data_IF_406748655691
#
_entry.id   IF_406748655691
#
_cell.length_a   1.000
_cell.length_b   1.000
_cell.length_c   1.000
_cell.angle_alpha   90.00
_cell.angle_beta   90.00
_cell.angle_gamma   90.00
#
_symmetry.space_group_name_H-M   'P 1'
#
loop_
_entity.id
_entity.type
_entity.pdbx_description
1 polymer ?
#
# COMPACT_ATOMS: atom_id res chain seq x y z
N UNK A 1 -74.57 -51.20 11.54
CA UNK A 1 -75.85 -50.84 11.46
C UNK A 1 -76.48 -49.99 12.55
N UNK A 2 -76.11 -50.16 14.33
CA UNK A 2 -76.52 -49.55 15.19
C UNK A 2 -75.97 -48.10 15.74
N UNK A 3 -74.97 -47.47 15.18
CA UNK A 3 -74.25 -46.16 15.74
C UNK A 3 -74.91 -44.79 14.59
N UNK A 4 -75.59 -45.23 13.70
CA UNK A 4 -76.27 -43.87 12.85
C UNK A 4 -77.46 -43.71 13.18
N UNK A 5 -78.39 -44.75 13.78
CA UNK A 5 -79.50 -44.13 14.84
C UNK A 5 -79.71 -43.54 15.88
N UNK A 6 -78.32 -43.57 16.69
CA UNK A 6 -78.12 -43.08 18.18
C UNK A 6 -78.11 -41.68 17.78
N UNK A 7 -77.36 -41.24 16.85
CA UNK A 7 -76.55 -39.81 16.47
C UNK A 7 -77.89 -38.99 15.77
N UNK A 8 -79.21 -39.59 14.29
CA UNK A 8 -79.93 -38.74 14.68
C UNK A 8 -80.72 -38.27 15.39
N UNK A 9 -81.11 -39.56 16.66
CA UNK A 9 -81.75 -39.06 18.14
C UNK A 9 -81.49 -38.12 18.58
N UNK A 10 -80.23 -37.83 19.04
CA UNK A 10 -79.76 -36.95 19.85
C UNK A 10 -79.48 -35.83 18.68
N UNK A 11 -79.38 -35.21 17.79
CA UNK A 11 -79.39 -33.87 17.13
C UNK A 11 -80.82 -33.39 16.80
N UNK A 12 -81.74 -34.52 17.06
CA UNK A 12 -83.44 -33.83 17.21
C UNK A 12 -83.47 -32.99 18.34
N UNK A 13 -82.99 -33.98 19.46
CA UNK A 13 -83.08 -33.44 21.08
C UNK A 13 -82.60 -31.99 21.14
N UNK A 14 -80.96 -32.13 20.88
CA UNK A 14 -80.58 -31.06 20.67
C UNK A 14 -81.06 -29.82 19.74
N UNK A 15 -81.90 -30.07 18.64
CA UNK A 15 -82.32 -29.19 18.42
C UNK A 15 -83.56 -28.48 18.61
N UNK A 16 -84.34 -29.42 19.49
CA UNK A 16 -85.78 -29.11 19.94
C UNK A 16 -85.38 -28.46 21.21
N UNK A 17 -84.50 -28.53 21.81
CA UNK A 17 -84.09 -28.02 23.48
C UNK A 17 -83.51 -25.79 22.51
N UNK A 18 -82.67 -26.41 21.85
CA UNK A 18 -82.26 -24.78 21.21
C UNK A 18 -83.66 -24.17 20.69
N UNK A 19 -84.32 -24.70 19.57
CA UNK A 19 -85.70 -24.14 19.76
C UNK A 19 -87.01 -23.57 20.39
N UNK A 20 -86.77 -24.57 21.67
CA UNK A 20 -87.62 -24.63 22.84
C UNK A 20 -86.99 -22.79 23.81
N UNK A 21 -85.79 -23.10 23.95
CA UNK A 21 -85.20 -21.87 24.13
C UNK A 21 -85.14 -20.94 23.41
N UNK A 22 -84.74 -20.29 22.13
CA UNK A 22 -85.09 -19.54 21.12
C UNK A 22 -86.87 -18.78 21.22
N UNK A 23 -87.44 -19.84 21.16
CA UNK A 23 -89.01 -18.91 21.32
C UNK A 23 -89.43 -19.06 22.74
N UNK A 24 -88.91 -19.09 23.91
CA UNK A 24 -88.63 -18.34 25.44
C UNK A 24 -88.46 -17.36 25.44
N UNK A 25 -87.31 -17.43 24.91
CA UNK A 25 -85.91 -16.09 24.79
C UNK A 25 -87.02 -15.03 23.62
N UNK A 26 -87.58 -14.94 22.64
CA UNK A 26 -88.38 -14.45 21.79
C UNK A 26 -89.78 -14.04 22.88
N UNK A 27 -90.11 -15.18 23.59
CA UNK A 27 -91.54 -14.70 24.13
C UNK A 27 -91.17 -13.64 24.92
N UNK A 28 -90.15 -14.13 26.11
CA UNK A 28 -89.61 -12.87 26.71
C UNK A 28 -89.69 -11.40 26.61
N UNK A 29 -88.76 -11.72 25.24
CA UNK A 29 -88.30 -10.08 24.77
C UNK A 29 -89.86 -9.66 24.12
N UNK A 30 -90.52 -10.13 23.46
CA UNK A 30 -92.26 -9.54 23.14
C UNK A 30 -92.73 -9.57 24.39
N UNK A 31 -92.83 -10.39 25.51
CA UNK A 31 -93.62 -9.87 26.87
C UNK A 31 -92.94 -8.36 27.39
N UNK A 32 -91.54 -8.52 27.38
CA UNK A 32 -90.69 -6.72 27.66
C UNK A 32 -91.19 -6.15 27.19
N UNK A 33 -91.57 -6.40 25.80
CA UNK A 33 -91.99 -4.90 24.74
C UNK A 33 -92.98 -4.99 25.15
N UNK A 34 -94.32 -5.46 25.02
CA UNK A 34 -95.62 -5.43 25.53
C UNK A 34 -95.50 -4.34 27.22
N UNK A 35 -94.86 -4.66 27.84
CA UNK A 35 -94.61 -4.05 29.40
C UNK A 35 -94.00 -2.82 29.14
N UNK A 36 -94.11 -2.31 28.12
CA UNK A 36 -93.12 -1.32 28.42
C UNK A 36 -91.50 -1.09 28.55
N UNK A 37 -90.41 -2.14 28.85
CA UNK A 37 -89.61 -2.49 29.36
C UNK A 37 -88.78 -1.91 28.05
N UNK A 38 -87.93 -1.18 28.03
CA UNK A 38 -87.36 -0.50 26.94
C UNK A 38 -85.26 -0.13 27.67
N UNK A 39 -85.26 -1.73 27.18
CA UNK A 39 -83.72 -1.64 27.16
C UNK A 39 -83.30 -0.24 26.90
N UNK A 40 -82.19 0.38 27.66
CA UNK A 40 -82.48 1.97 27.85
C UNK A 40 -80.84 1.57 26.65
N UNK A 41 -80.86 1.94 25.13
CA UNK A 41 -79.90 1.81 24.28
C UNK A 41 -78.53 2.52 25.07
N UNK A 42 -77.86 1.89 25.54
CA UNK A 42 -76.09 2.24 25.93
C UNK A 42 -75.96 3.48 25.05
N UNK A 43 -75.70 4.88 25.62
CA UNK A 43 -74.58 5.44 24.86
C UNK A 43 -73.44 5.29 24.32
N UNK A 44 -73.33 5.42 22.72
CA UNK A 44 -72.01 5.07 22.79
C UNK A 44 -71.22 6.39 22.90
N UNK A 45 -69.90 6.44 23.62
CA UNK A 45 -69.05 7.04 24.18
C UNK A 45 -67.58 6.58 23.09
N UNK A 46 -66.73 7.42 23.21
CA UNK A 46 -64.89 7.23 22.77
C UNK A 46 -64.68 7.84 23.72
N UNK A 47 -64.09 7.58 24.76
CA UNK A 47 -62.77 7.95 26.14
C UNK A 47 -61.67 7.92 25.41
N UNK A 48 -61.20 8.93 25.67
CA UNK A 48 -59.75 9.35 24.80
C UNK A 48 -58.92 9.53 26.21
N UNK A 49 -57.51 9.61 26.42
CA UNK A 49 -56.58 10.41 26.91
C UNK A 49 -55.36 11.36 26.58
N UNK A 50 -54.78 11.76 26.82
CA UNK A 50 -53.79 12.28 25.97
C UNK A 50 -52.19 11.75 25.64
N UNK A 51 -51.92 11.77 24.76
CA UNK A 51 -50.22 11.65 24.82
C UNK A 51 -49.46 12.42 25.94
N UNK A 52 -48.58 11.66 26.49
CA UNK A 52 -47.61 12.34 27.68
C UNK A 52 -46.42 11.61 27.58
N UNK A 53 -45.33 13.00 27.08
CA UNK A 53 -44.11 12.50 27.44
C UNK A 53 -42.76 13.12 27.72
N UNK A 54 -42.10 12.60 28.25
CA UNK A 54 -40.93 13.19 29.30
C UNK A 54 -39.77 12.40 29.03
N UNK A 55 -38.84 12.71 29.57
CA UNK A 55 -37.46 12.09 30.08
C UNK A 55 -37.66 11.45 31.62
N UNK A 56 -36.79 10.57 31.72
CA UNK A 56 -37.20 9.82 33.24
C UNK A 56 -36.29 10.49 33.96
N UNK A 57 -36.97 10.49 35.55
CA UNK A 57 -36.26 11.57 36.55
C UNK A 57 -36.79 10.91 37.84
N UNK A 58 -36.59 9.60 38.05
CA UNK A 58 -37.51 8.68 38.81
C UNK A 58 -38.06 8.87 39.59
N UNK A 59 -39.87 10.15 38.85
CA UNK A 59 -40.83 10.22 39.76
C UNK A 59 -41.81 9.42 38.55
N UNK A 60 -42.65 9.48 39.78
CA UNK A 60 -44.30 9.14 38.69
C UNK A 60 -44.80 9.78 37.84
N UNK A 61 -45.11 9.47 36.56
CA UNK A 61 -45.34 10.00 35.65
C UNK A 61 -47.07 9.76 35.16
N UNK A 62 -47.97 10.52 34.97
CA UNK A 62 -49.42 10.15 35.94
C UNK A 62 -49.88 10.88 34.17
N UNK A 63 -50.79 10.22 34.22
CA UNK A 63 -51.13 10.23 32.39
C UNK A 63 -52.76 10.92 31.84
N UNK A 64 -52.85 11.77 33.26
CA UNK A 64 -54.43 13.10 33.36
C UNK A 64 -55.49 12.45 33.15
N UNK A 65 -56.61 13.37 33.10
CA UNK A 65 -57.73 13.12 33.30
C UNK A 65 -57.93 12.40 31.28
N UNK A 66 -59.26 11.33 31.81
CA UNK A 66 -59.82 10.89 30.42
C UNK A 66 -60.88 12.23 29.90
N UNK A 67 -61.14 12.17 28.75
CA UNK A 67 -61.81 13.37 28.45
C UNK A 67 -62.74 12.52 26.99
N UNK A 68 -63.93 13.04 26.60
CA UNK A 68 -65.06 12.16 25.57
C UNK A 68 -64.38 13.02 24.37
N UNK A 69 -64.35 12.51 23.33
CA UNK A 69 -63.57 12.53 21.91
C UNK A 69 -65.27 12.32 20.93
N UNK A 70 -65.84 11.09 21.09
CA UNK A 70 -66.95 11.02 20.67
C UNK A 70 -68.17 10.36 21.40
N UNK A 71 -69.34 11.10 20.60
CA UNK A 71 -70.54 11.01 21.56
C UNK A 71 -70.88 12.10 23.08
N UNK A 72 -71.67 11.91 23.62
CA UNK A 72 -72.19 12.63 24.67
C UNK A 72 -72.37 12.03 25.86
N UNK A 73 -72.35 12.69 26.76
CA UNK A 73 -72.34 12.63 28.48
C UNK A 73 -73.77 13.23 28.65
N UNK A 74 -74.97 12.10 29.05
CA UNK A 74 -76.20 12.89 29.81
C UNK A 74 -75.95 13.76 30.51
N UNK A 75 -76.63 14.62 30.97
CA UNK A 75 -76.76 16.23 31.30
C UNK A 75 -76.71 15.81 33.03
N UNK A 76 -75.89 16.46 33.45
CA UNK A 76 -75.34 16.19 34.76
C UNK A 76 -74.08 15.00 34.72
N UNK A 77 -74.36 14.02 33.95
CA UNK A 77 -73.23 12.92 34.10
C UNK A 77 -71.97 13.31 34.22
N UNK A 78 -70.76 13.25 34.35
CA UNK A 78 -69.36 13.51 34.58
C UNK A 78 -68.60 11.86 34.79
N UNK A 79 -67.24 12.31 34.05
CA UNK A 79 -66.29 10.76 34.48
C UNK A 79 -65.69 11.66 35.66
N UNK A 80 -65.30 10.13 36.62
CA UNK A 80 -64.60 10.64 37.87
C UNK A 80 -63.43 9.48 37.89
N UNK A 81 -62.18 9.90 37.79
CA UNK A 81 -61.09 8.87 38.12
C UNK A 81 -61.34 8.10 38.79
N UNK A 82 -60.73 6.77 39.27
CA UNK A 82 -61.11 6.10 40.33
C UNK A 82 -59.38 6.03 40.19
N UNK A 83 -58.82 5.10 39.76
CA UNK A 83 -57.13 5.14 39.56
C UNK A 83 -56.50 5.72 37.97
N UNK A 84 -55.23 6.71 38.68
CA UNK A 84 -55.11 7.27 37.35
C UNK A 84 -53.52 6.43 36.68
N UNK A 85 -53.40 6.26 35.92
CA UNK A 85 -52.52 5.60 34.91
C UNK A 85 -51.08 6.78 35.44
N UNK A 86 -49.92 5.65 35.98
CA UNK A 86 -48.70 6.34 36.14
C UNK A 86 -47.64 5.16 35.97
N UNK A 87 -46.10 5.73 35.69
CA UNK A 87 -45.66 4.81 34.78
C UNK A 87 -44.46 5.99 35.32
N UNK A 88 -43.31 4.83 36.50
CA UNK A 88 -41.91 5.67 36.38
C UNK A 88 -40.97 5.10 35.31
N UNK A 89 -40.56 4.10 34.88
CA UNK A 89 -39.75 3.65 34.44
C UNK A 89 -39.62 3.87 33.31
N UNK A 90 -38.33 4.22 32.26
CA UNK A 90 -38.50 4.26 30.91
C UNK A 90 -39.07 3.21 29.93
N UNK A 91 -39.86 3.87 28.99
CA UNK A 91 -40.49 3.07 28.28
C UNK A 91 -41.54 3.51 27.55
N UNK A 92 -42.51 2.98 26.58
CA UNK A 92 -43.52 3.39 26.18
C UNK A 92 -44.66 2.34 26.78
N UNK A 93 -45.46 3.37 27.20
CA UNK A 93 -46.93 2.49 28.00
C UNK A 93 -48.67 2.84 27.67
N UNK A 94 -49.19 2.18 27.34
CA UNK A 94 -50.75 2.73 27.17
C UNK A 94 -51.20 3.60 28.66
N UNK A 95 -52.35 4.49 28.00
CA UNK A 95 -52.53 5.71 29.00
C UNK A 95 -53.74 5.53 29.72
N UNK A 96 -53.96 4.29 30.35
CA UNK A 96 -55.47 3.42 30.54
C UNK A 96 -55.52 4.39 32.00
N UNK A 97 -56.37 4.60 32.19
CA UNK A 97 -56.99 5.48 33.79
C UNK A 97 -58.36 4.16 34.14
N UNK A 98 -58.21 4.09 35.26
CA UNK A 98 -59.71 3.42 35.80
C UNK A 98 -61.06 4.81 36.00
N UNK A 99 -61.52 4.55 35.56
CA UNK A 99 -62.72 5.65 35.47
C UNK A 99 -64.44 4.84 36.01
N UNK A 100 -65.10 5.77 36.35
CA UNK A 100 -66.55 5.59 36.19
C UNK A 100 -67.23 6.74 35.96
N UNK A 101 -68.52 6.71 35.47
CA UNK A 101 -69.48 7.87 34.85
C UNK A 101 -70.54 8.09 36.13
N UNK A 102 -70.32 8.94 37.16
CA UNK A 102 -71.30 9.64 37.99
C UNK A 102 -72.52 10.46 37.47
N UNK A 103 -73.83 10.28 37.83
CA UNK A 103 -74.84 10.94 37.77
C UNK A 103 -74.33 12.66 38.60
N UNK A 104 -75.26 13.23 38.82
CA UNK A 104 -75.80 14.27 39.60
C UNK A 104 -75.56 14.15 40.87
N UNK A 105 -76.24 13.25 41.56
CA UNK A 105 -76.64 12.53 42.44
C UNK A 105 -75.24 11.59 43.34
N UNK A 106 -74.25 11.30 42.17
CA UNK A 106 -73.45 10.52 42.39
C UNK A 106 -73.42 9.52 42.53
N UNK A 107 -74.36 8.63 41.99
CA UNK A 107 -74.82 7.39 41.51
C UNK A 107 -73.98 6.82 40.25
N UNK A 108 -73.05 5.58 40.36
CA UNK A 108 -72.65 4.99 39.49
C UNK A 108 -73.06 4.76 38.20
N UNK A 109 -73.25 5.38 37.45
CA UNK A 109 -74.14 5.18 35.75
C UNK A 109 -73.72 4.20 34.53
N UNK A 110 -71.82 4.14 34.59
CA UNK A 110 -71.20 3.94 33.96
C UNK A 110 -72.14 2.53 32.41
N UNK A 111 -72.42 1.51 33.42
CA UNK A 111 -73.06 0.71 32.60
C UNK A 111 -74.15 1.36 31.65
N UNK A 112 -74.78 2.58 31.66
CA UNK A 112 -75.67 3.20 31.00
C UNK A 112 -74.83 3.59 29.39
N UNK A 113 -73.47 3.63 29.40
CA UNK A 113 -72.92 3.43 28.42
C UNK A 113 -72.26 2.54 27.48
N UNK A 114 -72.04 2.67 26.38
CA UNK A 114 -71.35 1.53 25.81
C UNK A 114 -69.89 2.42 25.74
N UNK A 115 -68.44 1.98 25.89
CA UNK A 115 -67.23 2.95 25.99
C UNK A 115 -66.50 2.17 25.26
N UNK A 116 -66.23 2.98 23.90
CA UNK A 116 -65.22 2.51 23.18
C UNK A 116 -63.72 3.40 23.64
N UNK A 117 -62.86 3.09 23.99
CA UNK A 117 -61.75 3.28 24.60
C UNK A 117 -60.85 3.63 23.63
N UNK A 118 -59.84 4.83 23.77
CA UNK A 118 -59.41 5.22 22.43
C UNK A 118 -58.32 6.14 23.62
N UNK A 119 -57.43 5.25 24.05
CA UNK A 119 -56.33 6.19 24.55
C UNK A 119 -54.78 6.53 24.15
N UNK A 120 -54.46 7.40 24.80
CA UNK A 120 -52.97 7.67 24.21
C UNK A 120 -51.93 7.26 25.31
N UNK A 121 -50.99 7.50 24.87
CA UNK A 121 -49.29 6.99 25.34
C UNK A 121 -48.93 7.65 26.58
N UNK A 122 -48.11 7.32 27.46
CA UNK A 122 -47.06 7.69 27.93
C UNK A 122 -45.58 7.18 27.79
N UNK A 123 -44.87 7.60 26.98
CA UNK A 123 -43.34 7.80 26.69
C UNK A 123 -42.40 8.32 27.47
N UNK A 124 -41.73 7.77 28.38
CA UNK A 124 -40.86 8.15 29.46
C UNK A 124 -39.42 7.61 28.56
N UNK A 125 -38.73 8.63 28.22
CA UNK A 125 -37.21 8.79 27.23
C UNK A 125 -36.35 8.38 28.30
N UNK A 126 -35.47 7.60 28.03
CA UNK A 126 -34.46 7.70 28.32
C UNK A 126 -33.29 8.12 28.97
N UNK A 127 -32.71 8.41 29.94
CA UNK A 127 -31.91 9.78 30.25
C UNK A 127 -30.27 9.60 29.63
N UNK A 128 -29.89 10.46 28.57
CA UNK A 128 -28.80 10.38 27.99
C UNK A 128 -27.32 10.59 28.94
N UNK A 129 -26.24 9.52 29.63
CA UNK A 129 -25.07 9.84 29.38
C UNK A 129 -23.93 9.59 28.33
N UNK A 130 -22.86 10.17 29.14
CA UNK A 130 -21.68 9.97 28.16
C UNK A 130 -20.74 9.58 29.12
N UNK A 131 -20.22 8.78 29.06
CA UNK A 131 -19.03 7.96 29.78
C UNK A 131 -17.60 8.17 29.20
N UNK A 132 -16.71 8.28 29.93
CA UNK A 132 -15.07 8.56 29.42
C UNK A 132 -14.02 7.67 30.46
N UNK A 133 -13.01 6.94 29.59
CA UNK A 133 -11.98 6.77 29.96
C UNK A 133 -10.77 7.18 29.14
N UNK A 134 -9.89 7.65 29.89
CA UNK A 134 -8.80 7.79 29.05
C UNK A 134 -7.77 6.48 28.97
N UNK A 135 -7.45 7.01 28.02
CA UNK A 135 -5.60 6.13 27.75
C UNK A 135 -4.34 5.99 28.34
N UNK A 136 -4.14 5.06 28.72
CA UNK A 136 -2.76 5.17 29.30
C UNK A 136 -1.64 4.38 28.59
N UNK A 137 0.01 4.67 29.00
CA UNK A 137 0.92 3.77 28.20
C UNK A 137 1.73 3.80 29.45
N UNK A 138 2.60 2.54 29.46
CA UNK A 138 3.63 2.66 29.93
C UNK A 138 4.78 1.80 29.26
N UNK A 139 5.96 1.33 29.47
CA UNK A 139 6.78 0.44 29.33
C UNK A 139 6.97 -0.66 29.83
N UNK A 140 6.94 -2.11 29.32
CA UNK A 140 6.79 -3.02 30.52
C UNK A 140 7.64 -3.30 31.14
N UNK A 141 7.51 -3.67 32.26
CA UNK A 141 7.85 -3.80 33.59
C UNK A 141 7.59 -4.60 34.48
N UNK A 142 6.80 -5.82 33.69
CA UNK A 142 6.53 -7.06 34.66
C UNK A 142 5.34 -7.09 35.51
N UNK A 143 4.66 -5.56 35.63
CA UNK A 143 3.07 -5.12 36.52
C UNK A 143 2.28 -4.67 35.55
N UNK A 144 0.75 -5.15 35.88
CA UNK A 144 0.06 -4.83 34.58
C UNK A 144 -0.09 -3.24 34.59
N UNK A 145 -0.61 -2.73 33.61
CA UNK A 145 -1.25 -1.44 33.35
C UNK A 145 -2.86 -2.04 33.87
N UNK A 146 -3.41 -0.77 34.51
CA UNK A 146 -4.90 -0.73 34.69
C UNK A 146 -5.32 0.06 34.06
N UNK A 147 -6.59 0.25 33.78
CA UNK A 147 -7.74 1.50 33.14
C UNK A 147 -7.92 2.14 34.52
N UNK A 148 -8.16 3.44 34.30
CA UNK A 148 -9.41 4.05 35.82
C UNK A 148 -10.71 3.69 35.26
N UNK A 149 -11.07 3.96 36.60
CA UNK A 149 -12.23 3.69 36.35
C UNK A 149 -12.97 4.68 35.63
N UNK A 150 -14.35 4.58 34.50
CA UNK A 150 -14.95 5.47 34.20
C UNK A 150 -15.76 6.68 34.63
N UNK A 151 -15.89 7.75 34.01
CA UNK A 151 -16.36 8.72 34.60
C UNK A 151 -17.51 9.56 33.64
N UNK A 152 -18.54 10.20 33.84
CA UNK A 152 -19.57 10.69 33.51
C UNK A 152 -19.07 12.08 32.88
N UNK A 153 -18.89 12.35 31.52
CA UNK A 153 -18.72 13.43 31.00
C UNK A 153 -19.63 14.55 30.26
N UNK A 154 -20.99 13.56 29.89
CA UNK A 154 -22.14 14.50 29.57
C UNK A 154 -23.10 13.45 29.90
N UNK A 155 -24.34 14.81 30.12
CA UNK A 155 -25.61 14.36 30.59
C UNK A 155 -25.41 14.48 32.03
N UNK A 156 -26.20 14.12 32.43
CA UNK A 156 -26.75 13.53 34.42
C UNK A 156 -27.40 13.18 35.14
N UNK A 157 -26.85 12.33 36.16
CA UNK A 157 -27.81 11.72 36.84
C UNK A 157 -28.99 12.26 37.32
N UNK A 158 -30.03 11.59 37.62
CA UNK A 158 -30.76 12.03 38.40
C UNK A 158 -30.73 11.51 40.24
N UNK A 159 -30.90 12.77 40.57
CA UNK A 159 -30.47 12.50 42.05
C UNK A 159 -30.62 11.31 42.29
N UNK A 160 -29.80 10.92 43.69
CA UNK A 160 -29.34 9.64 44.24
C UNK A 160 -29.01 8.60 43.50
N UNK A 161 -28.75 8.97 42.36
CA UNK A 161 -28.13 7.64 41.20
C UNK A 161 -26.55 7.93 41.12
N UNK A 162 -26.09 6.85 40.90
CA UNK A 162 -24.38 7.03 40.83
C UNK A 162 -24.44 5.41 39.97
N UNK A 163 -23.04 5.96 39.22
CA UNK A 163 -22.60 5.13 38.56
C UNK A 163 -21.39 4.12 39.23
N UNK A 164 -21.40 3.13 38.98
CA UNK A 164 -20.69 1.63 39.93
C UNK A 164 -19.84 1.40 38.98
N UNK A 165 -18.61 0.91 39.04
CA UNK A 165 -17.32 0.20 37.85
C UNK A 165 -17.54 -0.95 38.94
N UNK A 166 -17.72 -2.04 38.14
CA UNK A 166 -17.59 -3.50 38.53
C UNK A 166 -16.70 -4.05 37.98
N UNK A 167 -15.99 -3.91 37.25
CA UNK A 167 -14.81 -4.38 36.66
C UNK A 167 -13.75 -3.04 35.78
N UNK A 168 -12.34 -3.16 35.68
CA UNK A 168 -11.27 -2.29 35.03
C UNK A 168 -10.53 -3.14 34.13
N UNK A 169 -9.61 -2.54 33.02
CA UNK A 169 -9.21 -3.20 32.12
C UNK A 169 -7.88 -3.67 32.70
N UNK A 170 -6.90 -4.37 32.55
CA UNK A 170 -6.02 -4.33 32.27
C UNK A 170 -5.17 -5.45 31.33
N UNK A 171 -4.02 -4.80 31.22
CA UNK A 171 -2.87 -5.76 30.57
C UNK A 171 -1.32 -5.60 30.80
N UNK A 172 -0.81 -6.97 30.78
CA UNK A 172 0.69 -7.06 31.17
C UNK A 172 1.84 -7.11 30.55
N UNK A 173 1.36 -7.65 29.46
CA UNK A 173 2.09 -7.55 28.20
C UNK A 173 2.71 -6.89 27.13
N UNK A 174 3.82 -6.89 26.53
CA UNK A 174 3.54 -5.80 25.31
C UNK A 174 2.11 -5.63 24.70
N UNK A 175 1.59 -4.47 23.76
CA UNK A 175 0.46 -4.87 23.34
C UNK A 175 -0.58 -3.39 23.48
N UNK A 176 -1.61 -3.79 23.11
CA UNK A 176 -2.55 -2.93 23.06
C UNK A 176 -4.01 -3.68 23.63
N UNK A 177 -4.84 -2.96 24.56
CA UNK A 177 -6.02 -2.65 25.02
C UNK A 177 -7.14 -2.18 25.22
N UNK A 178 -8.21 -2.74 24.20
CA UNK A 178 -9.36 -1.35 24.48
C UNK A 178 -9.90 -1.43 25.92
N UNK A 179 -10.11 -0.37 26.63
CA UNK A 179 -10.61 -0.31 27.65
C UNK A 179 -12.10 -0.35 27.34
N UNK A 180 -12.19 -1.66 28.34
CA UNK A 180 -14.20 -2.41 28.57
C UNK A 180 -14.06 -2.47 29.74
N UNK A 181 -14.64 -1.77 30.60
CA UNK A 181 -15.24 -1.39 31.73
C UNK A 181 -16.77 -2.02 31.86
N UNK A 182 -16.86 -3.12 33.18
CA UNK A 182 -18.32 -3.59 33.42
C UNK A 182 -18.77 -2.49 34.63
N UNK A 183 -20.18 -1.98 34.47
CA UNK A 183 -20.23 -1.10 35.13
C UNK A 183 -21.94 -1.36 35.23
N UNK A 184 -22.50 -0.55 36.32
CA UNK A 184 -24.04 -0.26 36.36
C UNK A 184 -24.49 0.97 36.87
N UNK A 185 -25.70 1.43 36.84
CA UNK A 185 -25.87 2.45 37.56
C UNK A 185 -27.22 2.65 38.35
N UNK A 186 -26.78 2.42 39.60
CA UNK A 186 -27.45 1.64 41.00
C UNK A 186 -28.38 3.55 41.80
N UNK A 187 -29.55 3.19 42.04
CA UNK A 187 -30.50 4.20 42.75
C UNK A 187 -29.92 4.47 44.08
N UNK A 188 -30.12 5.15 45.07
CA UNK A 188 -29.94 5.56 46.56
C UNK A 188 -30.41 4.61 47.70
N UNK A 189 -31.34 3.35 46.63
CA UNK A 189 -31.39 2.40 47.34
C UNK A 189 -30.06 0.76 47.37
N UNK A 190 -29.31 1.10 46.37
CA UNK A 190 -28.61 0.06 45.37
C UNK A 190 -29.30 -0.63 44.03
N UNK A 191 -30.73 -0.23 43.79
CA UNK A 191 -31.51 -1.05 42.88
C UNK A 191 -30.37 -0.88 41.53
N UNK A 192 -30.06 -1.68 40.38
CA UNK A 192 -29.88 -1.65 39.06
C UNK A 192 -30.64 -1.14 38.30
N UNK A 193 -30.70 0.50 38.09
CA UNK A 193 -31.52 1.16 37.19
C UNK A 193 -30.94 1.82 35.80
N UNK A 194 -29.76 1.12 35.44
CA UNK A 194 -29.16 1.22 34.05
C UNK A 194 -29.72 1.00 32.95
N UNK A 195 -31.24 0.13 33.00
CA UNK A 195 -32.09 0.05 31.77
C UNK A 195 -32.67 1.74 31.35
N UNK A 196 -32.84 2.59 32.51
CA UNK A 196 -33.33 3.47 32.83
C UNK A 196 -32.40 4.74 31.39
N UNK A 197 -31.35 4.36 31.45
CA UNK A 197 -29.91 5.37 30.80
C UNK A 197 -29.91 5.21 29.36
N UNK A 198 -29.58 5.63 28.63
CA UNK A 198 -28.91 5.76 27.36
C UNK A 198 -27.60 5.92 27.69
N UNK A 199 -26.58 5.06 27.65
CA UNK A 199 -25.24 6.11 27.62
C UNK A 199 -24.23 5.65 26.34
N UNK A 200 -23.52 6.54 26.20
CA UNK A 200 -22.54 6.57 24.98
C UNK A 200 -20.98 6.24 25.51
N UNK A 201 -20.50 5.73 24.92
CA UNK A 201 -19.01 5.42 25.59
C UNK A 201 -18.19 5.61 24.87
N UNK A 202 -16.81 6.76 25.57
CA UNK A 202 -15.31 7.11 24.70
C UNK A 202 -14.76 6.55 25.78
N UNK A 203 -14.33 5.37 25.37
CA UNK A 203 -13.09 4.45 25.91
C UNK A 203 -12.05 4.51 25.48
N UNK A 204 -10.64 5.09 26.38
CA UNK A 204 -9.37 5.10 25.77
C UNK A 204 -8.74 3.46 25.57
N UNK A 205 -7.26 3.36 25.36
CA UNK A 205 -7.16 2.18 24.90
C UNK A 205 -6.05 2.06 26.03
N UNK A 206 -5.53 1.09 26.56
CA UNK A 206 -4.39 0.67 27.36
C UNK A 206 -3.31 0.19 26.30
N UNK A 207 -2.04 1.02 26.17
CA UNK A 207 -0.66 0.29 25.87
C UNK A 207 0.24 -0.08 26.50
N UNK A 208 0.89 -1.20 26.46
CA UNK A 208 2.26 -1.93 27.10
C UNK A 208 2.99 -1.37 26.20
N UNK A 209 4.05 -0.86 25.88
CA UNK A 209 5.01 -0.58 24.65
C UNK A 209 6.65 -1.63 25.36
N UNK A 210 7.02 -2.20 24.21
CA UNK A 210 8.40 -3.09 24.72
C UNK A 210 9.11 -2.30 25.11
N UNK A 211 10.25 -3.17 25.61
CA UNK A 211 11.69 -2.49 26.23
C UNK A 211 12.49 -2.41 24.82
N UNK A 212 12.80 -0.87 25.06
CA UNK A 212 14.07 -0.73 23.83
C UNK A 212 15.32 -1.82 24.28
N UNK A 213 16.08 -2.33 23.15
CA UNK A 213 17.48 -2.78 23.18
C UNK A 213 18.14 -2.84 21.98
N UNK A 214 19.23 -2.01 22.09
CA UNK A 214 19.89 -1.76 20.75
C UNK A 214 21.15 -2.75 20.60
N UNK A 215 21.65 -3.66 19.42
CA UNK A 215 22.51 -4.33 19.31
C UNK A 215 23.04 -3.68 18.18
N UNK A 216 24.60 -3.42 18.35
CA UNK A 216 25.58 -3.27 16.86
C UNK A 216 26.35 -4.43 16.51
N UNK A 217 26.03 -4.72 15.08
CA UNK A 217 27.09 -5.52 14.32
C UNK A 217 28.28 -5.22 13.82
N UNK A 218 29.02 -5.72 14.00
CA UNK A 218 30.54 -5.22 13.65
C UNK A 218 30.48 -5.50 11.84
N UNK A 219 31.47 -4.52 11.35
CA UNK A 219 31.72 -4.37 10.10
C UNK A 219 32.92 -4.98 9.81
N UNK A 220 33.16 -5.58 8.17
CA UNK A 220 33.96 -6.38 7.64
C UNK A 220 34.50 -6.07 6.14
N UNK A 221 35.75 -6.23 5.90
CA UNK A 221 36.19 -5.98 4.87
C UNK A 221 36.66 -6.94 4.08
N UNK A 222 36.43 -7.31 2.64
CA UNK A 222 38.04 -8.63 2.18
C UNK A 222 37.69 -7.93 0.13
N UNK A 223 39.02 -8.53 -0.11
CA UNK A 223 38.58 -8.46 -1.80
C UNK A 223 37.46 -9.58 -1.81
N UNK A 224 37.05 -9.75 -3.18
CA UNK A 224 36.54 -11.34 -3.90
C UNK A 224 37.26 -12.10 -3.80
N UNK A 225 37.52 -13.21 -3.24
CA UNK A 225 37.76 -14.44 -3.33
C UNK A 225 37.00 -15.84 -3.43
N UNK A 226 35.81 -15.80 -3.55
CA UNK A 226 34.71 -16.60 -4.05
C UNK A 226 34.24 -17.50 -2.81
N UNK A 227 34.71 -16.92 -1.82
CA UNK A 227 34.22 -17.30 -0.60
C UNK A 227 33.22 -16.25 0.49
N UNK A 228 32.79 -16.59 1.43
CA UNK A 228 31.70 -15.69 2.00
C UNK A 228 32.37 -14.72 3.00
N UNK A 229 32.10 -13.38 2.77
CA UNK A 229 32.00 -13.04 3.87
C UNK A 229 31.29 -12.60 5.42
N UNK A 230 30.95 -13.88 6.45
CA UNK A 230 30.02 -13.82 7.33
C UNK A 230 31.38 -13.44 9.15
N UNK A 231 31.52 -12.37 9.42
CA UNK A 231 31.85 -12.33 10.61
C UNK A 231 30.42 -12.50 11.65
N UNK A 232 30.87 -13.03 12.73
CA UNK A 232 29.95 -13.28 13.97
C UNK A 232 30.48 -11.91 15.08
N UNK A 233 30.66 -11.05 14.40
CA UNK A 233 30.79 -9.57 15.64
C UNK A 233 29.87 -9.10 15.96
N UNK A 234 29.60 -8.69 17.34
CA UNK A 234 28.02 -8.08 17.64
C UNK A 234 28.20 -7.43 19.21
N UNK A 235 28.02 -6.27 19.54
CA UNK A 235 27.47 -5.77 20.95
C UNK A 235 26.14 -4.73 21.24
N UNK A 236 26.05 -5.50 22.84
CA UNK A 236 24.85 -4.84 23.09
C UNK A 236 25.15 -3.23 23.49
N UNK A 237 24.92 -2.15 22.76
CA UNK A 237 24.91 -0.79 22.94
C UNK A 237 24.10 0.13 23.90
N UNK A 238 22.81 -0.34 23.81
CA UNK A 238 21.88 0.17 24.73
C UNK A 238 20.46 -0.47 25.16
N UNK A 239 19.95 0.16 25.65
CA UNK A 239 18.53 -0.92 26.52
C UNK A 239 19.16 -1.56 27.87
N UNK A 240 18.37 -1.53 28.70
CA UNK A 240 18.20 -2.48 30.21
C UNK A 240 17.55 -3.78 30.15
N UNK A 241 18.28 -4.84 29.98
CA UNK A 241 17.58 -6.41 30.48
C UNK A 241 16.89 -6.25 31.52
N UNK A 242 15.82 -6.85 31.60
CA UNK A 242 15.30 -7.27 33.35
C UNK A 242 16.16 -8.44 33.74
N UNK A 243 16.01 -7.85 35.31
CA UNK A 243 17.14 -8.57 36.06
C UNK A 243 16.84 -10.13 35.80
N UNK A 244 17.79 -11.35 35.84
CA UNK A 244 18.18 -12.55 34.97
C UNK A 244 17.15 -12.66 33.42
N UNK A 245 17.51 -11.81 33.10
CA UNK A 245 16.94 -12.40 31.52
C UNK A 245 18.35 -12.36 30.85
N UNK A 246 18.94 -12.78 29.73
CA UNK A 246 20.02 -13.01 29.17
C UNK A 246 19.75 -12.81 27.71
N UNK A 247 20.84 -11.79 27.08
CA UNK A 247 20.71 -11.75 25.42
C UNK A 247 21.41 -12.71 24.77
N UNK A 248 21.04 -13.20 23.73
CA UNK A 248 22.08 -14.22 22.61
C UNK A 248 21.85 -13.36 21.33
N UNK A 249 22.61 -13.33 20.43
CA UNK A 249 23.08 -12.52 19.10
C UNK A 249 23.87 -13.73 18.42
N UNK A 250 23.46 -13.57 17.07
CA UNK A 250 24.31 -14.10 16.18
C UNK A 250 24.37 -13.43 14.79
N UNK A 251 25.50 -12.98 14.43
CA UNK A 251 24.88 -12.59 13.05
C UNK A 251 24.67 -12.98 11.70
N UNK A 252 23.91 -13.26 11.01
CA UNK A 252 23.49 -14.05 9.68
C UNK A 252 23.53 -13.65 8.03
N UNK A 253 24.24 -12.47 8.75
CA UNK A 253 24.76 -12.07 7.01
C UNK A 253 25.81 -12.82 6.93
N UNK A 254 25.80 -13.66 5.21
CA UNK A 254 26.68 -13.92 4.89
C UNK A 254 27.23 -13.75 3.08
N UNK A 255 27.67 -12.69 2.65
CA UNK A 255 28.12 -11.91 1.81
C UNK A 255 29.31 -12.82 0.82
N UNK A 256 29.30 -12.58 -0.68
CA UNK A 256 29.97 -13.10 -1.44
C UNK A 256 30.14 -12.54 -2.31
N UNK A 257 28.71 -12.01 -2.72
CA UNK A 257 28.85 -10.68 -4.04
C UNK A 257 29.74 -9.27 -3.51
N UNK A 258 30.40 -8.60 -4.68
CA UNK A 258 30.57 -7.22 -4.80
C UNK A 258 29.90 -6.15 -4.18
N UNK A 259 29.90 -5.25 -3.30
CA UNK A 259 29.43 -4.30 -2.83
C UNK A 259 29.14 -4.33 -1.51
N UNK A 260 28.21 -3.33 -1.24
CA UNK A 260 28.25 -3.31 0.71
C UNK A 260 27.28 -3.50 1.46
N UNK A 261 26.96 -4.36 1.94
CA UNK A 261 25.76 -5.42 2.46
C UNK A 261 26.14 -4.93 4.51
N UNK A 262 24.91 -5.13 4.48
CA UNK A 262 24.31 -4.58 5.88
C UNK A 262 24.46 -5.84 6.79
N UNK A 263 24.97 -6.12 7.76
CA UNK A 263 25.75 -7.48 8.68
C UNK A 263 24.61 -7.44 9.84
N UNK A 264 22.93 -8.18 9.48
CA UNK A 264 22.47 -8.47 10.30
C UNK A 264 22.64 -9.48 11.74
N UNK A 265 21.61 -9.92 12.05
CA UNK A 265 21.49 -10.28 13.28
C UNK A 265 20.67 -11.05 13.27
N UNK A 266 20.39 -12.53 14.30
CA UNK A 266 19.08 -12.85 15.08
C UNK A 266 19.29 -13.10 16.31
N UNK A 267 18.78 -12.41 17.11
CA UNK A 267 18.42 -11.63 18.56
C UNK A 267 17.70 -12.83 19.37
N UNK A 268 17.85 -13.25 20.74
CA UNK A 268 16.89 -14.09 21.22
C UNK A 268 17.04 -13.43 22.78
N UNK A 269 16.10 -13.27 23.17
CA UNK A 269 16.64 -12.77 24.96
C UNK A 269 15.35 -14.04 25.96
N UNK A 270 16.39 -14.36 26.64
CA UNK A 270 15.41 -15.36 27.59
C UNK A 270 15.65 -14.68 29.13
N UNK A 271 14.38 -15.78 30.15
CA UNK A 271 14.55 -15.43 31.24
C UNK A 271 15.45 -16.74 31.78
N UNK A 272 15.16 -16.58 33.13
CA UNK A 272 16.43 -17.13 34.53
C UNK A 272 15.98 -18.88 33.75
N UNK A 273 14.98 -19.31 33.15
CA UNK A 273 14.10 -20.55 33.13
C UNK A 273 14.70 -20.71 32.03
N UNK A 274 15.23 -19.88 31.10
CA UNK A 274 15.54 -20.02 29.66
C UNK A 274 14.42 -20.40 28.67
N UNK A 275 13.80 -19.59 28.78
CA UNK A 275 12.20 -19.27 28.11
C UNK A 275 12.34 -17.97 27.35
N UNK A 276 11.90 -18.67 25.87
CA UNK A 276 12.08 -17.06 25.39
C UNK A 276 11.20 -16.16 25.56
N UNK A 277 11.44 -14.88 26.24
CA UNK A 277 10.99 -13.77 26.24
C UNK A 277 11.21 -12.53 25.08
N UNK A 278 11.76 -12.72 23.96
CA UNK A 278 11.91 -11.97 22.81
C UNK A 278 10.71 -11.02 22.72
N UNK A 279 9.53 -11.31 23.13
CA UNK A 279 8.67 -10.48 22.97
C UNK A 279 8.13 -9.59 23.50
N UNK A 280 8.79 -9.17 24.53
CA UNK A 280 8.87 -7.86 25.68
C UNK A 280 9.74 -7.04 25.02
N UNK A 281 10.72 -7.12 24.10
CA UNK A 281 11.58 -6.31 23.82
C UNK A 281 11.53 -5.78 22.55
N UNK A 282 11.81 -4.95 21.98
CA UNK A 282 11.80 -4.39 20.58
C UNK A 282 13.53 -4.42 20.46
N UNK A 283 13.79 -4.99 19.85
CA UNK A 283 15.23 -5.40 19.15
C UNK A 283 15.38 -4.42 18.22
N UNK A 284 16.06 -3.49 18.22
CA UNK A 284 16.73 -2.16 17.68
C UNK A 284 18.31 -2.56 17.06
N UNK A 285 18.63 -3.09 15.95
CA UNK A 285 19.97 -3.65 15.33
C UNK A 285 20.80 -2.10 14.48
N UNK A 286 21.55 -2.13 15.05
CA UNK A 286 22.40 -1.21 14.08
C UNK A 286 23.33 -1.52 13.04
N UNK A 287 23.40 -1.74 11.79
CA UNK A 287 24.06 -2.96 11.37
C UNK A 287 25.61 -2.44 10.73
N UNK A 288 26.45 -3.09 11.20
CA UNK A 288 27.68 -2.89 10.15
C UNK A 288 27.62 -3.00 8.61
N UNK A 289 28.98 -2.71 7.95
CA UNK A 289 28.80 -3.24 6.59
C UNK A 289 29.97 -4.08 6.54
N UNK A 290 29.45 -5.51 5.96
CA UNK A 290 30.48 -6.12 4.70
C UNK A 290 30.85 -5.17 3.27
N UNK A 291 32.00 -5.22 3.64
CA UNK A 291 32.29 -4.87 1.96
C UNK A 291 32.90 -6.19 1.44
N UNK A 292 32.24 -6.17 0.30
CA UNK A 292 33.28 -6.97 -0.43
C UNK A 292 33.71 -6.18 -1.85
N UNK A 293 35.54 -6.20 -2.16
CA UNK A 293 35.53 -5.62 -2.79
C UNK A 293 36.08 -6.07 -4.31
N UNK A 294 35.59 -5.25 -5.46
CA UNK A 294 36.54 -6.71 -6.77
C UNK A 294 37.68 -7.01 -6.84
N UNK A 295 37.84 -7.96 -6.79
CA UNK A 295 39.33 -8.24 -7.35
C UNK A 295 39.77 -7.91 -8.62
N UNK A 296 40.72 -7.23 -8.24
CA UNK A 296 41.65 -7.04 -9.31
C UNK A 296 42.36 -7.32 -10.31
N UNK A 297 42.19 -7.74 -11.16
CA UNK A 297 42.78 -7.95 -12.93
C UNK A 297 43.29 -7.11 -13.83
N UNK A 298 44.84 -7.29 -13.96
CA UNK A 298 45.79 -6.31 -14.94
C UNK A 298 45.49 -7.65 -16.46
N UNK A 299 45.16 -6.42 -17.14
CA UNK A 299 44.80 -7.80 -18.68
C UNK A 299 45.89 -6.81 -19.66
N UNK A 300 46.61 -7.21 -20.45
CA UNK A 300 47.37 -6.52 -21.22
C UNK A 300 47.07 -7.11 -22.65
N UNK A 301 46.80 -6.69 -23.84
CA UNK A 301 46.66 -6.72 -25.12
C UNK A 301 47.49 -6.50 -26.13
N UNK A 302 47.35 -7.00 -27.55
CA UNK A 302 48.46 -7.15 -28.14
C UNK A 302 48.56 -5.93 -28.67
N UNK A 303 50.01 -5.31 -29.77
CA UNK A 303 50.07 -4.45 -30.77
C UNK A 303 49.96 -5.00 -32.37
N UNK A 304 49.31 -4.96 -33.00
CA UNK A 304 49.47 -5.09 -34.52
C UNK A 304 49.66 -3.32 -35.27
N UNK A 305 50.54 -3.65 -36.96
CA UNK A 305 50.99 -2.60 -37.13
C UNK A 305 50.83 -3.17 -39.07
N UNK A 306 50.83 -2.98 -39.99
CA UNK A 306 50.75 -2.70 -41.16
C UNK A 306 50.30 -1.61 -41.80
N UNK A 307 50.81 -1.48 -43.18
CA UNK A 307 50.89 -0.81 -44.61
C UNK A 307 48.86 -1.01 -44.70
N UNK A 308 48.91 0.68 -44.78
CA UNK A 308 47.43 0.19 -45.84
C UNK A 308 47.06 -0.15 -46.79
N UNK A 309 46.13 -1.04 -46.73
CA UNK A 309 45.90 -1.73 -47.91
C UNK A 309 44.08 -1.88 -48.08
N UNK A 310 43.50 -0.80 -47.85
CA UNK A 310 42.03 -1.46 -47.60
C UNK A 310 41.46 -2.19 -46.46
N UNK A 311 42.38 -3.01 -45.66
CA UNK A 311 41.57 -4.20 -44.93
C UNK A 311 42.14 -3.93 -43.29
N UNK A 312 41.11 -3.84 -42.66
CA UNK A 312 41.68 -3.81 -41.58
C UNK A 312 42.46 -4.57 -40.69
N UNK A 313 43.91 -3.64 -39.38
CA UNK A 313 44.07 -4.49 -39.10
C UNK A 313 43.45 -4.62 -37.45
N UNK A 314 43.92 -6.08 -36.96
CA UNK A 314 43.55 -6.27 -35.89
C UNK A 314 44.56 -7.64 -35.08
N UNK A 315 44.59 -7.13 -33.54
CA UNK A 315 45.70 -8.19 -32.62
C UNK A 315 44.09 -8.98 -31.84
N UNK A 316 44.21 -10.43 -31.50
CA UNK A 316 43.70 -11.08 -30.69
C UNK A 316 44.14 -11.35 -29.66
N UNK A 317 45.69 -11.32 -29.22
CA UNK A 317 46.74 -11.61 -28.14
C UNK A 317 45.91 -11.09 -27.41
N UNK A 318 45.92 -11.27 -25.64
CA UNK A 318 46.00 -10.69 -24.58
C UNK A 318 46.38 -11.84 -23.46
N UNK A 319 46.56 -11.50 -22.78
CA UNK A 319 47.25 -12.50 -21.15
C UNK A 319 47.13 -11.45 -19.88
N UNK A 320 46.66 -12.30 -19.22
CA UNK A 320 46.62 -11.76 -17.26
C UNK A 320 47.98 -11.02 -17.18
N UNK A 321 48.50 -10.07 -16.79
CA UNK A 321 49.56 -9.81 -15.58
C UNK A 321 49.59 -9.31 -15.12
N UNK A 322 49.40 -9.54 -14.41
CA UNK A 322 48.64 -9.03 -12.82
C UNK A 322 47.36 -9.78 -12.18
N UNK A 323 47.08 -10.00 -10.97
CA UNK A 323 45.60 -10.56 -10.65
C UNK A 323 45.76 -12.31 -10.75
N UNK A 324 44.93 -12.95 -10.29
CA UNK A 324 44.43 -14.82 -10.88
C UNK A 324 42.96 -14.62 -10.49
N UNK A 325 41.67 -15.03 -11.63
CA UNK A 325 40.92 -15.53 -11.60
C UNK A 325 40.23 -16.69 -10.05
N UNK A 326 39.84 -16.66 -9.58
CA UNK A 326 38.77 -17.41 -8.78
C UNK A 326 38.88 -18.89 -9.32
N UNK A 327 38.97 -19.85 -8.53
CA UNK A 327 39.37 -21.33 -9.02
C UNK A 327 37.81 -21.78 -9.86
N UNK A 328 37.46 -22.34 -11.07
CA UNK A 328 36.39 -22.54 -11.44
C UNK A 328 35.68 -21.39 -12.48
N UNK A 329 36.65 -19.91 -12.43
CA UNK A 329 36.13 -19.18 -13.53
C UNK A 329 36.86 -19.26 -14.44
N UNK A 330 35.97 -18.28 -15.78
CA UNK A 330 37.14 -18.44 -16.69
C UNK A 330 36.60 -16.78 -17.35
N UNK A 331 37.98 -16.53 -18.15
CA UNK A 331 38.01 -15.24 -18.36
C UNK A 331 37.99 -15.22 -20.05
N UNK A 332 37.15 -14.24 -20.96
CA UNK A 332 37.32 -14.64 -22.51
C UNK A 332 37.17 -12.99 -22.69
N UNK A 333 37.54 -12.72 -24.43
CA UNK A 333 37.58 -11.21 -24.59
C UNK A 333 36.30 -11.21 -25.59
N UNK A 334 35.26 -10.53 -25.73
CA UNK A 334 33.98 -10.73 -26.46
C UNK A 334 33.69 -9.72 -27.69
N UNK A 335 34.77 -8.49 -27.50
CA UNK A 335 35.27 -7.68 -28.65
C UNK A 335 36.18 -7.51 -28.85
N UNK A 336 36.77 -7.22 -30.52
CA UNK A 336 38.06 -7.04 -31.08
C UNK A 336 38.07 -5.59 -31.61
N UNK A 337 38.89 -4.55 -31.01
CA UNK A 337 38.75 -3.62 -32.50
C UNK A 337 39.73 -3.97 -33.52
N UNK A 338 39.39 -3.02 -34.45
CA UNK A 338 39.47 -3.37 -35.76
C UNK A 338 39.95 -1.57 -36.16
N UNK A 339 41.13 -1.66 -37.16
CA UNK A 339 41.48 -0.04 -37.86
C UNK A 339 41.68 -0.66 -39.28
N UNK A 340 41.10 0.25 -39.80
CA UNK A 340 41.54 0.36 -41.46
C UNK A 340 41.97 1.53 -41.91
N UNK A 341 41.87 2.52 -41.54
CA UNK A 341 42.19 4.25 -41.99
C UNK A 341 44.26 4.48 -41.71
N UNK A 342 44.51 5.22 -41.93
CA UNK A 342 46.30 5.28 -41.28
C UNK A 342 46.22 6.00 -40.16
N UNK A 343 46.61 5.91 -39.46
CA UNK A 343 46.75 6.52 -37.73
C UNK A 343 46.77 5.33 -37.07
N UNK A 344 46.58 5.51 -35.63
CA UNK A 344 46.55 4.85 -33.96
C UNK A 344 45.35 4.72 -33.72
N UNK A 345 45.50 3.73 -33.12
CA UNK A 345 43.95 3.66 -32.33
C UNK A 345 44.85 2.47 -31.04
N UNK A 346 44.24 2.63 -30.12
CA UNK A 346 44.02 1.32 -28.49
C UNK A 346 43.41 0.49 -29.34
N UNK A 347 44.33 -1.02 -28.57
CA UNK A 347 43.45 -2.45 -28.86
C UNK A 347 42.27 -2.64 -27.29
N UNK A 348 42.07 -1.85 -27.39
CA UNK A 348 41.10 -2.10 -26.26
C UNK A 348 39.59 -3.03 -26.15
N UNK A 349 39.93 -4.17 -26.39
CA UNK A 349 39.02 -5.22 -26.38
C UNK A 349 38.26 -5.40 -24.96
N UNK A 350 37.16 -5.93 -25.34
CA UNK A 350 36.05 -6.31 -24.17
C UNK A 350 36.13 -7.51 -23.48
N UNK A 351 36.40 -7.63 -22.17
CA UNK A 351 36.41 -9.17 -21.24
C UNK A 351 34.81 -9.37 -20.89
N UNK A 352 35.00 -10.83 -20.73
CA UNK A 352 33.86 -11.19 -20.33
C UNK A 352 33.98 -12.53 -19.18
N UNK A 353 33.75 -12.69 -17.77
CA UNK A 353 34.39 -13.53 -16.66
C UNK A 353 33.18 -14.27 -16.73
N UNK A 354 33.32 -15.36 -16.29
CA UNK A 354 31.89 -16.12 -16.19
C UNK A 354 32.20 -17.29 -15.41
N UNK A 355 31.16 -17.87 -14.22
CA UNK A 355 31.44 -18.97 -12.84
C UNK A 355 31.67 -20.06 -13.81
N UNK A 356 31.85 -21.18 -13.14
CA UNK A 356 31.54 -22.18 -13.78
C UNK A 356 30.23 -23.18 -14.42
N UNK A 357 28.80 -22.04 -14.29
CA UNK A 357 28.10 -22.58 -14.58
C UNK A 357 27.77 -21.95 -15.72
N UNK A 358 28.87 -20.79 -15.99
CA UNK A 358 28.51 -20.16 -17.13
C UNK A 358 27.76 -18.77 -17.24
N UNK A 359 27.69 -18.32 -15.58
CA UNK A 359 26.96 -17.03 -15.60
C UNK A 359 28.12 -15.57 -15.01
N UNK A 360 27.24 -14.53 -16.07
CA UNK A 360 28.64 -13.71 -15.79
C UNK A 360 28.98 -13.41 -14.84
N UNK A 361 29.85 -12.93 -14.35
CA UNK A 361 30.17 -12.32 -12.89
C UNK A 361 31.34 -11.41 -13.38
N UNK A 362 31.46 -10.93 -14.22
CA UNK A 362 32.26 -9.77 -14.37
C UNK A 362 32.32 -8.55 -13.35
N UNK A 363 31.40 -8.19 -12.84
CA UNK A 363 30.57 -7.06 -12.01
C UNK A 363 31.75 -7.43 -10.70
N UNK A 364 32.31 -8.71 -10.66
CA UNK A 364 33.09 -8.79 -8.81
C UNK A 364 34.38 -9.11 -9.27
N UNK A 365 34.93 -8.36 -10.95
CA UNK A 365 36.12 -8.56 -11.12
C UNK A 365 36.62 -6.85 -11.34
N UNK A 366 37.51 -6.08 -10.93
CA UNK A 366 37.96 -4.36 -11.76
C UNK A 366 39.83 -4.88 -12.93
N UNK A 367 38.77 -5.21 -13.89
CA UNK A 367 40.00 -5.08 -15.04
C UNK A 367 40.23 -4.19 -15.23
N UNK A 368 41.13 -4.18 -15.22
CA UNK A 368 42.60 -2.51 -15.40
C UNK A 368 43.06 -2.87 -17.07
N UNK A 369 42.91 -2.56 -18.31
CA UNK A 369 43.34 -2.90 -19.34
C UNK A 369 44.60 -1.99 -19.49
N UNK A 370 45.93 -2.83 -20.09
CA UNK A 370 46.76 -2.10 -20.77
C UNK A 370 46.53 -2.60 -22.38
N UNK A 371 46.46 -1.64 -22.93
CA UNK A 371 45.58 -1.58 -24.17
C UNK A 371 47.22 -1.54 -25.36
N UNK A 372 47.45 -2.63 -26.02
CA UNK A 372 48.20 -2.13 -27.49
C UNK A 372 47.41 -1.33 -28.54
N UNK A 373 48.37 -1.11 -28.70
CA UNK A 373 48.34 -0.16 -30.43
C UNK A 373 47.74 -0.82 -31.71
N UNK A 374 47.16 -0.38 -32.57
CA UNK A 374 46.76 -0.66 -33.66
C UNK A 374 46.90 0.17 -34.48
N UNK A 375 48.32 0.25 -35.23
CA UNK A 375 49.21 0.85 -36.53
C UNK A 375 48.42 1.33 -37.91
N UNK A 376 47.89 1.93 -38.37
CA UNK A 376 48.10 1.78 -39.77
C UNK A 376 48.79 2.57 -40.41
N UNK A 377 49.91 2.42 -40.99
CA UNK A 377 51.02 3.33 -42.06
C UNK A 377 50.17 3.71 -43.00
N UNK A 378 50.54 4.95 -43.82
CA UNK A 378 50.09 5.63 -44.55
C UNK A 378 51.12 5.10 -45.74
N UNK A 379 50.30 4.57 -47.20
CA UNK A 379 50.82 3.63 -48.29
C UNK A 379 51.11 4.66 -49.24
N UNK A 380 52.84 4.62 -49.39
CA UNK A 380 53.58 5.50 -50.40
C UNK A 380 53.32 5.47 -51.79
N UNK A 381 52.58 6.11 -52.46
CA UNK A 381 52.76 6.65 -53.62
C UNK A 381 53.65 7.40 -54.42
N UNK A 382 54.35 7.59 -55.65
CA UNK A 382 55.04 8.30 -56.23
C UNK A 382 54.12 9.16 -57.79
N UNK A 383 53.39 10.03 -57.82
CA UNK A 383 52.24 10.52 -58.69
C UNK A 383 53.41 11.36 -60.07
N UNK A 384 53.87 11.01 -61.17
CA UNK A 384 54.31 12.20 -62.15
C UNK A 384 53.50 12.18 -63.04
N UNK A 385 53.38 13.73 -63.05
CA UNK A 385 52.63 14.20 -64.30
C UNK A 385 53.31 14.59 -65.16
N UNK A 386 52.20 14.78 -66.66
CA UNK A 386 52.70 14.75 -68.13
C UNK A 386 53.56 15.78 -68.08
N UNK A 387 54.51 16.02 -69.60
CA UNK A 387 54.36 17.16 -69.98
C UNK A 387 53.94 17.46 -71.56
N UNK A 388 53.87 18.72 -71.91
CA UNK A 388 53.27 19.58 -72.82
C UNK A 388 53.60 20.22 -73.49
N UNK A 389 53.84 20.66 -74.59
CA UNK A 389 54.21 21.86 -75.19
C UNK A 389 53.10 22.05 -76.31
N UNK A 390 52.91 23.54 -76.42
CA UNK A 390 52.39 24.37 -77.61
C UNK A 390 52.74 26.00 -77.66
N UNK A 391 52.06 26.19 -79.19
CA UNK A 391 52.12 27.62 -79.79
C UNK A 391 51.11 28.58 -78.83
N UNK A 392 51.53 29.39 -78.96
CA UNK A 392 50.83 30.45 -78.11
C UNK A 392 49.76 30.53 -79.15
N UNK A 393 48.13 30.80 -78.54
CA UNK A 393 46.96 30.71 -79.39
C UNK A 393 46.21 31.59 -78.42
N UNK A 394 46.19 32.02 -77.19
CA UNK A 394 45.71 32.34 -76.46
C UNK A 394 44.41 32.03 -75.33
N UNK A 395 44.61 30.67 -75.73
CA UNK A 395 43.97 29.73 -75.17
C UNK A 395 44.68 28.93 -73.80
N UNK A 396 44.28 28.31 -72.76
CA UNK A 396 45.09 27.46 -71.84
C UNK A 396 45.61 26.40 -72.10
N UNK A 397 47.25 25.68 -71.94
CA UNK A 397 47.56 24.78 -71.92
C UNK A 397 47.54 23.87 -70.49
N UNK A 398 46.63 23.01 -70.62
CA UNK A 398 46.32 22.25 -69.56
C UNK A 398 47.21 20.19 -70.08
N UNK A 399 47.79 19.95 -68.93
CA UNK A 399 48.35 18.73 -69.36
C UNK A 399 47.47 17.52 -68.33
N UNK A 400 46.50 16.93 -68.55
CA UNK A 400 45.57 16.33 -67.68
C UNK A 400 46.92 14.54 -67.81
N UNK A 401 47.53 14.21 -68.39
CA UNK A 401 48.46 12.96 -67.98
C UNK A 401 48.96 12.76 -66.60
N UNK A 402 48.87 11.71 -66.32
CA UNK A 402 49.81 11.08 -65.23
C UNK A 402 50.24 9.61 -64.91
N UNK A 403 51.21 9.39 -64.00
CA UNK A 403 51.17 7.47 -63.73
C UNK A 403 51.65 7.82 -62.95
N UNK A 404 51.39 6.14 -61.98
CA UNK A 404 51.88 6.22 -60.74
C UNK A 404 53.56 5.35 -60.99
N UNK A 405 54.48 6.31 -60.27
CA UNK A 405 55.76 5.58 -60.70
C UNK A 405 56.49 4.84 -59.95
N UNK A 406 55.63 4.82 -58.41
CA UNK A 406 56.05 4.35 -57.26
C UNK A 406 55.05 3.98 -56.80
N UNK A 407 54.59 2.61 -56.08
CA UNK A 407 53.91 2.15 -55.17
C UNK A 407 52.12 1.80 -56.66
N UNK A 408 51.19 1.93 -55.38
CA UNK A 408 49.79 1.92 -56.32
C UNK A 408 48.47 2.36 -55.34
N UNK A 409 47.66 2.52 -56.10
CA UNK A 409 46.37 3.20 -55.03
C UNK A 409 45.69 1.64 -54.28
N UNK A 410 45.44 1.57 -53.25
CA UNK A 410 44.51 0.04 -53.51
C UNK A 410 43.50 0.17 -54.08
N UNK A 411 42.44 -1.36 -54.45
CA UNK A 411 41.67 -2.01 -54.89
C UNK A 411 40.34 -1.07 -54.27
N UNK A 412 39.66 -0.48 -55.44
CA UNK A 412 38.88 0.27 -55.36
C UNK A 412 38.92 1.67 -54.70
N UNK A 413 39.94 1.99 -54.84
CA UNK A 413 40.02 3.39 -54.37
C UNK A 413 40.72 4.27 -55.94
N UNK A 414 40.55 5.41 -55.92
CA UNK A 414 40.46 6.47 -56.88
C UNK A 414 40.94 7.82 -56.53
N UNK A 415 42.46 8.18 -57.98
CA UNK A 415 42.39 9.26 -57.83
C UNK A 415 41.76 10.31 -58.40
N UNK A 416 40.97 11.54 -57.88
CA UNK A 416 40.79 12.33 -58.65
C UNK A 416 41.40 13.56 -58.73
N UNK A 417 42.00 14.10 -59.75
CA UNK A 417 43.08 15.25 -59.89
C UNK A 417 42.52 16.62 -60.44
N UNK A 418 43.41 17.61 -59.56
CA UNK A 418 43.08 19.06 -61.04
C UNK A 418 44.60 19.48 -60.83
N UNK A 419 45.02 19.89 -62.54
CA UNK A 419 46.23 20.37 -62.79
C UNK A 419 46.02 21.77 -62.66
N UNK A 420 47.51 22.16 -62.88
CA UNK A 420 47.74 23.99 -63.49
C UNK A 420 47.48 23.86 -64.87
N UNK A 421 47.24 25.03 -65.35
CA UNK A 421 47.40 25.70 -66.24
C UNK A 421 48.22 26.88 -67.14
N UNK A 422 49.23 26.81 -67.74
CA UNK A 422 49.41 28.31 -68.37
C UNK A 422 49.08 28.75 -70.21
N UNK A 423 49.03 30.15 -70.08
CA UNK A 423 48.25 30.47 -70.93
C UNK A 423 49.51 31.16 -72.10
N UNK A 424 50.45 32.38 -71.10
CA UNK A 424 51.54 33.04 -71.82
C UNK A 424 52.64 32.14 -72.03
N UNK A 425 52.79 32.80 -73.03
CA UNK A 425 54.52 32.26 -73.47
C UNK A 425 55.40 32.42 -71.70
N UNK A 426 56.21 30.90 -71.72
CA UNK A 426 56.95 30.61 -70.89
C UNK A 426 56.62 29.25 -70.36
N UNK A 427 57.13 28.82 -69.53
CA UNK A 427 56.86 27.53 -68.91
C UNK A 427 56.76 27.22 -67.31
N UNK A 428 56.03 26.46 -67.50
CA UNK A 428 55.60 25.94 -65.29
C UNK A 428 55.59 24.73 -65.20
N UNK A 429 55.69 24.04 -63.93
CA UNK A 429 55.30 22.90 -63.65
C UNK A 429 54.11 22.44 -63.66
N UNK A 430 53.85 21.07 -63.97
CA UNK A 430 52.22 20.48 -64.44
C UNK A 430 51.99 20.27 -62.51
N UNK A 431 51.76 21.14 -61.86
CA UNK A 431 51.51 21.03 -60.59
C UNK A 431 50.26 20.29 -60.96
N UNK A 432 49.86 19.57 -59.69
CA UNK A 432 48.65 19.06 -59.08
C UNK A 432 48.07 20.10 -58.06
N UNK A 433 47.19 20.57 -58.65
CA UNK A 433 46.52 21.65 -57.66
C UNK A 433 45.15 21.71 -56.58
N UNK A 434 45.14 20.01 -56.62
CA UNK A 434 43.82 19.28 -56.09
C UNK A 434 44.15 17.89 -56.27
N UNK A 435 44.07 17.11 -54.98
CA UNK A 435 43.92 16.09 -55.13
C UNK A 435 43.41 15.38 -54.21
N UNK A 436 42.34 14.15 -54.36
CA UNK A 436 41.51 13.52 -53.78
C UNK A 436 41.84 11.98 -53.85
N UNK A 437 42.10 11.04 -52.77
CA UNK A 437 41.70 9.69 -53.16
C UNK A 437 40.26 9.58 -52.75
N UNK A 438 39.71 8.79 -53.36
CA UNK A 438 38.50 8.72 -53.28
C UNK A 438 38.49 6.70 -52.65
N UNK A 439 37.78 6.15 -51.53
CA UNK A 439 37.44 4.48 -51.46
C UNK A 439 35.93 4.89 -51.64
N UNK A 440 35.61 3.20 -51.43
CA UNK A 440 34.36 3.06 -51.53
C UNK A 440 34.34 2.30 -49.73
N UNK A 441 33.62 3.07 -48.88
CA UNK A 441 33.23 2.57 -47.57
C UNK A 441 31.61 2.05 -47.32
N UNK A 442 31.17 1.08 -47.79
CA UNK A 442 29.65 0.70 -47.61
C UNK A 442 28.78 1.37 -48.42
N UNK A 443 29.55 0.97 -49.96
CA UNK A 443 29.15 1.66 -51.01
C UNK A 443 28.47 3.31 -51.27
N UNK A 444 29.58 3.79 -50.09
CA UNK A 444 29.80 5.43 -50.20
C UNK A 444 30.97 5.59 -51.03
N UNK A 445 30.99 7.17 -51.52
CA UNK A 445 32.19 7.46 -51.88
C UNK A 445 32.73 8.72 -50.84
N UNK A 446 33.88 7.78 -50.06
CA UNK A 446 34.20 8.55 -48.99
C UNK A 446 35.96 8.78 -49.45
N UNK A 447 36.20 10.21 -48.87
CA UNK A 447 37.58 10.80 -49.12
C UNK A 447 38.83 9.89 -48.14
N UNK A 448 39.35 9.47 -48.44
CA UNK A 448 40.08 8.23 -48.29
C UNK A 448 42.26 8.91 -48.29
N UNK A 449 42.56 10.25 -48.92
CA UNK A 449 43.41 10.81 -48.98
C UNK A 449 44.42 10.67 -47.95
N UNK A 450 43.86 10.50 -46.57
CA UNK A 450 44.84 10.87 -45.32
C UNK A 450 45.32 9.27 -45.32
N UNK A 451 44.86 8.17 -46.05
CA UNK A 451 45.71 6.60 -46.15
C UNK A 451 46.85 6.94 -47.14
N UNK A 452 47.32 7.65 -47.74
CA UNK A 452 47.92 7.71 -48.50
C UNK A 452 49.21 8.67 -47.94
N UNK A 453 50.65 8.31 -48.54
CA UNK A 453 51.85 9.40 -48.36
C UNK A 453 51.96 10.02 -49.74
N UNK A 454 51.65 10.66 -50.47
CA UNK A 454 51.97 10.91 -51.91
C UNK A 454 53.10 12.17 -52.01
N UNK A 455 53.63 11.74 -52.94
CA UNK A 455 55.04 12.26 -53.40
C UNK A 455 55.16 12.70 -54.80
N UNK A 456 55.64 13.56 -55.33
CA UNK A 456 55.47 14.27 -56.94
C UNK A 456 56.33 14.23 -57.25
N UNK A 457 56.17 13.91 -58.40
CA UNK A 457 57.38 14.04 -60.17
C UNK A 457 56.81 15.13 -61.11
N UNK A 458 56.78 16.17 -61.20
CA UNK A 458 56.17 17.46 -62.03
C UNK A 458 56.96 17.23 -63.39
N UNK A 459 55.77 17.23 -64.27
CA UNK A 459 56.28 17.55 -66.18
C UNK A 459 56.51 18.67 -66.21
N UNK A 460 56.41 19.55 -67.18
CA UNK A 460 56.62 20.72 -67.53
C UNK A 460 55.62 20.95 -68.45
N UNK A 461 54.97 22.25 -68.55
CA UNK A 461 53.93 23.08 -69.30
C UNK A 461 54.49 24.04 -70.39
N UNK A 462 54.79 23.94 -71.42
CA UNK A 462 56.07 25.09 -71.92
C UNK A 462 54.63 25.43 -73.13
N UNK A 463 54.79 26.91 -73.23
CA UNK A 463 54.12 27.70 -74.32
C UNK A 463 55.07 28.57 -75.03
N UNK A 464 55.34 28.12 -76.74
CA UNK A 464 56.60 28.74 -77.38
C UNK A 464 55.82 29.87 -78.09
N UNK A 465 56.92 31.19 -78.49
CA UNK A 465 56.21 31.65 -79.32
C UNK A 465 55.49 31.49 -80.79
N UNK A 466 55.54 31.93 -81.48
CA UNK A 466 54.95 31.30 -83.50
C UNK A 466 56.44 30.42 -83.51
#
# INVERSE_FOLDING_TARGET
MNNKRKAVKITSYVAGILAVTSAVLVGVLLIMSSLGIIFPRKQLLTVSTNDVTTTYNAKPVFGGTPFVTRGRLLDGHHIVVTAECKQTNAGEYENVPEFVILDAAGADVTDMYRINEDYGKITIKQRRLIVYSQSKEKRYDGTPLVSDTITVTGGSFVEGHTLVCDSVTSITLPGEQNILPSYSIIDENGTDVTAQYTVSERLGTLFVLPIPVTIATGSAQKQYDGLPLSPNVWQHTSGELLKGHTLKAACITSETEVGDHENLADVRIYDEKGEDVTQLYEIIIEPGILAVQPLVLHVSTGSASKEYDGTPVSNQDWKIIYGTLVEGENIKAVSFPKRTNAGESKNEMVFEITDINGHNITNRYKIVLDAGTLTVTPRPITIQTGSATKKYDGAPLICKEYTITKGSVCDGDMLQLAFTSIVNIGYTENYIVDLTVYGNEDGRKTDVTVNYKITYDYGTLTVTAE
#
